data_IF_522262113268
#
_entry.id   IF_522262113268
#
_cell.length_a   1.000
_cell.length_b   1.000
_cell.length_c   1.000
_cell.angle_alpha   90.00
_cell.angle_beta   90.00
_cell.angle_gamma   90.00
#
_symmetry.space_group_name_H-M   'P 1'
#
loop_
_entity.id
_entity.type
_entity.pdbx_description
1 polymer ?
#
# COMPACT_ATOMS: atom_id res chain seq x y z
N UNK A 1 -0.14 -35.02 -17.65
CA UNK A 1 0.92 -34.73 -17.08
C UNK A 1 0.80 -34.02 -15.09
N UNK A 2 0.77 -35.49 -14.63
CA UNK A 2 1.06 -35.94 -13.39
C UNK A 2 1.75 -34.75 -12.55
N UNK A 3 1.06 -33.77 -11.78
CA UNK A 3 1.57 -33.37 -10.76
C UNK A 3 1.82 -33.98 -9.50
N UNK A 4 3.25 -34.05 -9.72
CA UNK A 4 4.03 -34.81 -8.10
C UNK A 4 3.62 -33.92 -7.08
N UNK A 5 2.40 -34.58 -6.29
CA UNK A 5 2.07 -33.71 -5.03
C UNK A 5 3.26 -34.33 -4.00
N UNK A 6 4.14 -33.31 -3.64
CA UNK A 6 4.84 -33.62 -2.64
C UNK A 6 4.36 -33.33 -1.57
N UNK A 7 5.45 -34.61 -0.98
CA UNK A 7 4.97 -34.99 0.12
C UNK A 7 5.04 -33.93 1.52
N UNK A 8 3.85 -33.44 2.08
CA UNK A 8 3.51 -32.12 2.74
C UNK A 8 3.82 -32.67 4.12
N UNK A 9 4.60 -31.47 5.45
CA UNK A 9 4.87 -31.65 6.65
C UNK A 9 3.55 -30.95 7.41
N UNK A 10 2.67 -31.30 8.13
CA UNK A 10 1.46 -30.29 8.69
C UNK A 10 2.33 -30.15 10.17
N UNK A 11 1.65 -29.17 10.38
CA UNK A 11 1.86 -28.30 12.06
C UNK A 11 0.80 -29.37 12.95
N UNK A 12 1.13 -29.81 14.10
CA UNK A 12 0.49 -30.49 14.60
C UNK A 12 -0.49 -29.44 15.38
N UNK A 13 0.34 -27.94 15.70
CA UNK A 13 -0.56 -27.22 16.54
C UNK A 13 -1.32 -26.28 15.64
N UNK A 14 -1.29 -26.12 14.19
CA UNK A 14 -2.14 -25.49 13.68
C UNK A 14 -2.06 -25.65 12.24
N UNK A 15 -2.90 -24.82 11.19
CA UNK A 15 -3.41 -25.76 9.78
C UNK A 15 -2.52 -25.20 8.96
N UNK A 16 -1.30 -24.65 9.30
CA UNK A 16 -0.10 -24.59 8.35
C UNK A 16 1.07 -26.45 7.61
N UNK A 17 1.20 -26.44 6.49
CA UNK A 17 1.52 -27.41 6.37
C UNK A 17 2.67 -26.86 4.67
N UNK A 18 3.87 -27.65 5.10
CA UNK A 18 5.09 -27.30 4.08
C UNK A 18 5.50 -28.63 3.48
N UNK A 19 6.18 -28.07 2.36
CA UNK A 19 6.74 -28.81 1.54
C UNK A 19 8.59 -29.24 2.12
N UNK A 20 9.09 -28.55 3.18
CA UNK A 20 10.01 -29.10 3.53
C UNK A 20 9.94 -28.72 5.12
N UNK A 21 10.83 -30.18 5.95
CA UNK A 21 10.90 -30.18 7.24
C UNK A 21 11.38 -29.28 7.84
N UNK A 22 12.73 -28.34 7.22
CA UNK A 22 13.12 -27.63 7.90
C UNK A 22 12.60 -25.98 7.71
N UNK A 23 11.04 -25.44 6.88
CA UNK A 23 10.19 -24.70 7.18
C UNK A 23 9.02 -25.22 8.28
N UNK A 24 8.96 -26.13 8.05
CA UNK A 24 7.86 -26.61 9.63
C UNK A 24 8.30 -26.21 10.86
N UNK A 25 10.06 -26.56 11.50
CA UNK A 25 10.39 -25.96 12.20
C UNK A 25 10.94 -24.75 12.77
N UNK A 26 11.05 -23.95 11.40
CA UNK A 26 11.22 -22.86 11.39
C UNK A 26 9.35 -22.01 11.99
N UNK A 27 8.89 -22.56 11.50
CA UNK A 27 6.98 -22.23 11.71
C UNK A 27 6.86 -22.19 12.75
N UNK A 28 7.18 -23.70 13.96
CA UNK A 28 7.03 -23.95 15.16
C UNK A 28 8.10 -22.51 16.26
N UNK A 29 8.97 -22.74 15.80
CA UNK A 29 9.84 -21.63 16.32
C UNK A 29 9.52 -20.85 16.45
N UNK A 30 9.24 -19.86 15.59
CA UNK A 30 8.61 -18.36 15.11
C UNK A 30 7.03 -18.06 15.47
N UNK A 31 6.15 -19.32 15.33
CA UNK A 31 4.75 -18.90 15.87
C UNK A 31 4.23 -19.53 17.02
N UNK A 32 4.86 -21.30 17.32
CA UNK A 32 4.21 -21.38 18.81
C UNK A 32 4.99 -21.34 19.97
N UNK A 33 6.34 -21.37 19.52
CA UNK A 33 7.33 -20.87 20.84
C UNK A 33 7.91 -19.33 20.90
N UNK A 34 7.40 -18.93 20.23
CA UNK A 34 8.05 -17.59 20.21
C UNK A 34 8.89 -17.02 20.04
N UNK A 35 9.59 -17.64 19.55
CA UNK A 35 11.23 -17.44 19.24
C UNK A 35 11.27 -16.21 18.48
N UNK A 36 11.85 -15.70 18.93
CA UNK A 36 12.84 -14.09 18.44
C UNK A 36 14.08 -14.13 18.72
N UNK A 37 14.56 -13.20 17.57
CA UNK A 37 16.46 -12.75 17.38
C UNK A 37 16.12 -11.02 17.86
N UNK A 38 16.30 -10.67 18.84
CA UNK A 38 16.33 -9.10 18.74
C UNK A 38 17.72 -8.77 18.49
N UNK A 39 17.67 -7.30 17.69
CA UNK A 39 18.39 -6.61 17.57
C UNK A 39 19.38 -5.83 18.93
N UNK A 40 20.66 -5.89 18.86
CA UNK A 40 21.80 -5.28 19.98
C UNK A 40 21.49 -3.86 19.74
N UNK A 41 21.11 -3.31 18.86
CA UNK A 41 21.33 -1.78 18.71
C UNK A 41 19.55 -1.20 19.11
N UNK A 42 18.98 -2.03 18.81
CA UNK A 42 17.32 -1.27 18.80
C UNK A 42 16.28 -2.31 19.13
N UNK A 43 15.08 -1.75 19.52
CA UNK A 43 14.10 -3.01 20.04
C UNK A 43 13.07 -3.77 18.85
N UNK A 44 13.86 -4.05 17.75
CA UNK A 44 13.20 -4.61 16.54
C UNK A 44 13.99 -5.99 17.03
N UNK A 45 13.04 -7.20 16.66
CA UNK A 45 12.50 -8.84 17.26
C UNK A 45 12.37 -9.16 15.95
N UNK A 46 13.43 -9.92 15.04
CA UNK A 46 13.27 -10.81 13.59
C UNK A 46 12.74 -12.47 14.25
N UNK A 47 11.89 -12.70 13.33
CA UNK A 47 11.13 -14.41 13.35
C UNK A 47 12.43 -14.99 12.78
N UNK A 48 13.38 -14.78 12.19
CA UNK A 48 14.49 -15.90 11.99
C UNK A 48 15.92 -15.31 11.94
N UNK A 49 16.53 -15.64 11.83
CA UNK A 49 18.49 -14.76 12.18
C UNK A 49 18.58 -14.52 10.60
N UNK A 50 18.45 -14.83 9.79
CA UNK A 50 18.38 -13.95 8.22
C UNK A 50 17.45 -12.57 8.03
N UNK A 51 16.32 -12.52 9.04
CA UNK A 51 15.67 -11.21 8.70
C UNK A 51 16.35 -10.25 9.78
N UNK A 52 16.92 -10.88 10.79
CA UNK A 52 17.87 -9.90 11.61
C UNK A 52 18.93 -9.49 11.16
N UNK A 53 19.46 -10.21 10.51
CA UNK A 53 21.19 -9.85 9.63
C UNK A 53 20.69 -8.48 8.45
N UNK A 54 19.08 -9.18 7.92
CA UNK A 54 18.79 -8.38 6.53
C UNK A 54 18.72 -6.95 7.33
N UNK A 55 18.15 -6.37 8.47
CA UNK A 55 17.98 -5.33 9.17
C UNK A 55 18.88 -4.51 9.85
N UNK A 56 20.05 -5.31 10.70
CA UNK A 56 21.23 -4.70 11.27
C UNK A 56 21.75 -4.10 9.94
N UNK A 57 21.97 -4.61 8.58
CA UNK A 57 22.80 -4.33 7.16
C UNK A 57 21.77 -3.17 6.80
N UNK A 58 20.72 -3.28 6.90
CA UNK A 58 19.75 -1.83 5.89
C UNK A 58 19.59 -1.11 7.24
N UNK A 59 19.84 -0.62 8.18
CA UNK A 59 19.28 -0.10 9.33
C UNK A 59 20.76 0.77 9.96
N UNK A 60 20.98 -0.28 10.14
CA UNK A 60 22.31 0.29 11.28
C UNK A 60 24.15 0.49 10.25
N UNK A 61 24.04 -0.35 9.25
CA UNK A 61 25.28 -0.19 8.91
C UNK A 61 24.90 0.57 7.22
N UNK A 62 23.20 0.91 6.92
CA UNK A 62 23.07 1.80 5.97
C UNK A 62 23.45 1.10 4.63
N UNK A 63 23.55 -0.13 3.95
CA UNK A 63 23.90 -0.89 3.21
C UNK A 63 22.80 -0.77 2.60
N UNK A 64 22.69 -0.16 1.05
CA UNK A 64 21.67 -0.08 0.28
C UNK A 64 22.26 -0.52 -1.08
N UNK A 65 21.30 -0.94 -1.80
CA UNK A 65 22.11 -1.23 -3.15
C UNK A 65 21.23 -0.08 -4.50
N UNK A 66 22.04 0.65 -5.33
CA UNK A 66 21.72 1.61 -5.89
C UNK A 66 20.65 1.64 -7.17
N UNK A 67 20.03 1.50 -7.68
CA UNK A 67 19.72 1.80 -9.41
C UNK A 67 20.92 2.39 -9.90
N UNK A 68 21.36 1.82 -11.42
CA UNK A 68 21.89 2.75 -11.92
C UNK A 68 21.45 3.22 -13.01
N UNK A 69 19.96 3.56 -12.75
CA UNK A 69 19.24 4.30 -13.63
C UNK A 69 18.68 5.61 -13.45
N UNK A 70 18.61 5.63 -11.76
CA UNK A 70 17.81 6.39 -11.19
C UNK A 70 18.34 6.68 -9.36
N UNK A 71 17.62 7.14 -8.47
CA UNK A 71 18.02 7.70 -7.57
C UNK A 71 17.67 6.71 -6.70
N UNK A 72 16.94 5.86 -6.87
CA UNK A 72 16.32 4.19 -5.71
C UNK A 72 17.61 3.59 -5.42
N UNK A 73 17.30 3.42 -3.91
CA UNK A 73 18.59 2.63 -3.28
C UNK A 73 17.70 1.71 -2.77
N UNK A 74 17.36 0.33 -2.89
CA UNK A 74 16.97 -0.69 -2.21
C UNK A 74 17.49 -0.90 -1.27
N UNK A 75 16.80 -1.74 0.15
CA UNK A 75 17.33 -2.34 1.15
C UNK A 75 17.99 -3.88 1.02
N UNK A 76 17.21 -4.33 0.12
CA UNK A 76 17.55 -5.78 -0.33
C UNK A 76 18.27 -5.80 -2.13
N UNK A 77 18.66 -6.50 -2.86
CA UNK A 77 19.49 -7.51 -3.99
C UNK A 77 17.72 -7.42 -4.56
N UNK A 78 16.63 -8.12 -4.44
CA UNK A 78 15.48 -8.30 -5.07
C UNK A 78 14.39 -7.40 -4.77
N UNK A 79 14.65 -6.34 -4.17
CA UNK A 79 13.44 -5.10 -4.10
C UNK A 79 13.94 -4.30 -5.33
N UNK A 80 15.83 -4.23 -5.23
CA UNK A 80 16.46 -4.02 -6.59
C UNK A 80 16.14 -4.09 -8.11
N UNK A 81 16.29 -5.39 -7.98
CA UNK A 81 15.77 -6.20 -9.34
C UNK A 81 14.14 -5.88 -9.70
N UNK A 82 13.21 -6.10 -8.56
CA UNK A 82 11.91 -5.70 -8.83
C UNK A 82 11.99 -4.16 -9.32
N UNK A 83 12.19 -3.18 -9.02
CA UNK A 83 12.09 -1.99 -9.30
C UNK A 83 12.64 -1.95 -10.61
N UNK A 84 14.03 -2.31 -10.86
CA UNK A 84 14.47 -2.41 -12.46
C UNK A 84 13.39 -2.82 -13.11
N UNK A 85 12.91 -4.04 -12.99
CA UNK A 85 12.16 -4.44 -13.86
C UNK A 85 10.64 -3.52 -14.27
N UNK A 86 10.25 -2.99 -12.82
CA UNK A 86 9.21 -2.60 -12.99
C UNK A 86 8.95 -1.14 -13.35
N UNK A 87 10.03 -0.31 -13.35
CA UNK A 87 10.31 1.21 -13.54
C UNK A 87 11.08 1.34 -15.15
N UNK A 88 11.76 0.32 -15.33
CA UNK A 88 12.53 0.72 -16.36
C UNK A 88 12.74 -0.25 -17.65
N UNK A 89 12.41 -1.29 -17.36
CA UNK A 89 11.96 -2.13 -18.27
C UNK A 89 10.58 -2.61 -18.69
N UNK A 90 9.57 -1.53 -18.00
CA UNK A 90 8.42 -1.67 -17.99
C UNK A 90 7.35 -2.92 -18.02
N UNK A 91 8.36 -4.07 -17.08
CA UNK A 91 7.33 -5.07 -17.04
C UNK A 91 6.27 -5.33 -16.35
N UNK A 92 5.19 -5.84 -16.36
CA UNK A 92 3.67 -5.68 -16.13
C UNK A 92 3.54 -7.36 -16.41
N UNK A 93 2.68 -7.56 -14.82
CA UNK A 93 1.79 -8.96 -15.39
C UNK A 93 0.70 -8.72 -15.71
N UNK A 94 -0.60 -9.07 -16.69
CA UNK A 94 -1.28 -8.74 -16.85
C UNK A 94 -2.09 -9.66 -16.15
N UNK A 95 -3.86 -8.96 -15.90
CA UNK A 95 -4.70 -9.59 -15.69
C UNK A 95 -5.48 -10.46 -16.73
N UNK A 96 -5.96 -12.15 -16.90
CA UNK A 96 -6.39 -12.65 -17.92
C UNK A 96 -7.73 -11.91 -17.70
N UNK A 97 -8.91 -11.35 -17.29
CA UNK A 97 -9.81 -11.18 -17.07
C UNK A 97 -10.42 -9.79 -17.32
N UNK A 98 -9.43 -9.12 -16.90
CA UNK A 98 -9.47 -7.27 -17.20
C UNK A 98 -7.86 -6.51 -17.87
N UNK A 99 -8.31 -5.26 -18.13
CA UNK A 99 -7.02 -4.48 -18.70
C UNK A 99 -6.02 -4.17 -17.36
N UNK A 100 -6.02 -4.35 -16.10
CA UNK A 100 -5.37 -4.35 -14.92
C UNK A 100 -3.95 -5.29 -15.63
N UNK A 101 -2.48 -4.37 -15.08
CA UNK A 101 -1.38 -4.72 -15.08
C UNK A 101 -0.71 -4.71 -13.52
N UNK A 102 -0.34 -5.56 -12.78
CA UNK A 102 0.76 -5.34 -11.75
C UNK A 102 1.43 -5.47 -11.79
N UNK A 103 2.32 -4.95 -11.08
CA UNK A 103 4.09 -4.93 -10.90
C UNK A 103 4.90 -6.25 -10.90
N UNK A 104 3.92 -6.94 -9.76
CA UNK A 104 4.57 -8.24 -9.61
C UNK A 104 3.14 -9.29 -9.05
N UNK A 105 3.75 -10.47 -9.31
CA UNK A 105 3.08 -11.50 -9.09
C UNK A 105 1.79 -11.58 -7.66
N UNK A 106 1.97 -11.06 -6.60
CA UNK A 106 1.66 -10.74 -5.35
C UNK A 106 0.41 -9.85 -5.49
N UNK A 107 0.86 -9.05 -6.33
CA UNK A 107 -0.17 -8.10 -6.46
C UNK A 107 -1.23 -8.57 -7.09
N UNK A 108 -0.74 -8.78 -8.49
CA UNK A 108 -2.15 -9.91 -9.22
C UNK A 108 -2.93 -10.83 -8.74
N UNK A 109 -2.15 -11.31 -7.44
CA UNK A 109 -3.33 -12.53 -6.96
C UNK A 109 -4.19 -12.02 -6.38
N UNK A 110 -4.09 -10.92 -5.63
CA UNK A 110 -4.54 -10.00 -4.56
C UNK A 110 -5.93 -9.58 -5.63
N UNK A 111 -5.39 -8.75 -6.55
CA UNK A 111 -6.43 -8.01 -7.44
C UNK A 111 -7.09 -9.42 -8.07
N UNK A 112 -7.05 -9.94 -8.32
CA UNK A 112 -7.59 -11.23 -8.74
C UNK A 112 -8.71 -11.83 -7.58
N UNK A 113 -8.25 -12.11 -6.71
CA UNK A 113 -8.85 -12.31 -5.11
C UNK A 113 -10.16 -11.47 -4.99
N UNK A 114 -9.54 -10.53 -4.78
CA UNK A 114 -10.24 -9.46 -4.44
C UNK A 114 -11.67 -8.38 -5.41
N UNK A 115 -11.12 -8.70 -7.24
CA UNK A 115 -11.74 -7.88 -7.96
C UNK A 115 -12.95 -9.37 -8.58
N UNK A 116 -12.06 -10.31 -9.01
CA UNK A 116 -12.54 -11.56 -9.90
C UNK A 116 -13.55 -12.60 -8.88
N UNK A 117 -12.55 -12.72 -7.65
CA UNK A 117 -13.07 -13.70 -7.06
C UNK A 117 -13.84 -13.32 -5.77
N UNK A 118 -14.33 -12.04 -5.95
CA UNK A 118 -15.13 -11.09 -4.70
C UNK A 118 -14.36 -11.40 -3.39
N UNK A 119 -13.11 -12.15 -3.19
CA UNK A 119 -12.85 -12.08 -1.98
C UNK A 119 -12.85 -10.95 -1.16
N UNK A 120 -13.24 -11.04 -0.09
CA UNK A 120 -13.45 -9.42 1.30
C UNK A 120 -12.84 -10.43 2.47
N UNK A 121 -12.87 -9.51 3.19
CA UNK A 121 -12.40 -9.40 4.82
C UNK A 121 -13.11 -8.81 5.50
N UNK A 122 -14.43 -9.47 5.70
CA UNK A 122 -15.87 -8.59 6.80
C UNK A 122 -15.35 -8.16 7.95
N UNK A 123 -15.47 -6.96 8.56
CA UNK A 123 -15.33 -6.70 9.96
C UNK A 123 -16.32 -7.37 10.63
N UNK A 124 -16.74 -7.79 11.77
CA UNK A 124 -17.23 -8.81 12.97
C UNK A 124 -18.20 -7.70 13.53
N UNK A 125 -17.75 -6.08 13.49
CA UNK A 125 -18.22 -5.38 14.34
C UNK A 125 -19.00 -4.23 13.18
N UNK A 126 -19.00 -4.34 12.08
CA UNK A 126 -19.68 -3.17 11.71
C UNK A 126 -19.83 -3.99 9.56
N UNK A 127 -20.68 -3.41 8.74
CA UNK A 127 -20.88 -3.68 7.84
C UNK A 127 -19.82 -3.44 6.87
N UNK A 128 -18.25 -3.19 7.17
CA UNK A 128 -17.25 -2.98 6.22
C UNK A 128 -16.48 -4.26 5.66
N UNK A 129 -16.18 -4.16 4.83
CA UNK A 129 -15.49 -5.72 4.15
C UNK A 129 -14.50 -4.52 3.28
N UNK A 130 -12.82 -4.86 4.02
CA UNK A 130 -12.02 -5.25 3.34
C UNK A 130 -11.50 -5.81 2.16
N UNK A 131 -10.74 -5.66 1.03
CA UNK A 131 -10.29 -6.50 0.16
C UNK A 131 -8.68 -7.08 0.57
N UNK A 132 -8.08 -6.68 1.80
CA UNK A 132 -7.02 -7.31 2.29
C UNK A 132 -7.00 -7.27 4.17
N UNK A 133 -6.59 -8.26 4.39
CA UNK A 133 -6.94 -8.75 6.13
C UNK A 133 -5.85 -7.58 6.47
N UNK A 134 -5.06 -7.26 5.85
CA UNK A 134 -4.38 -6.15 6.44
C UNK A 134 -4.83 -4.65 6.80
N UNK A 135 -6.03 -4.61 5.69
CA UNK A 135 -6.95 -3.15 5.68
C UNK A 135 -7.76 -3.24 6.86
N UNK A 136 -8.41 -4.72 6.87
CA UNK A 136 -9.33 -4.70 7.87
C UNK A 136 -8.66 -4.36 9.60
N UNK A 137 -7.63 -5.10 9.92
CA UNK A 137 -6.63 -4.18 10.93
C UNK A 137 -6.70 -3.20 10.77
N UNK A 138 -6.28 -2.55 10.14
CA UNK A 138 -6.33 -1.01 10.28
C UNK A 138 -7.63 -0.39 10.22
N UNK A 139 -8.84 -1.04 9.87
CA UNK A 139 -10.29 -0.41 10.11
C UNK A 139 -10.69 -0.72 11.61
N UNK A 140 -10.33 -1.60 12.08
CA UNK A 140 -10.56 -2.03 13.34
C UNK A 140 -10.03 -1.12 14.35
N UNK A 141 -8.95 -1.27 14.77
CA UNK A 141 -7.82 -0.25 15.16
C UNK A 141 -8.24 1.12 15.33
N UNK A 142 -8.46 1.45 13.83
CA UNK A 142 -8.69 3.52 13.84
C UNK A 142 -10.49 3.57 14.41
N UNK A 143 -11.41 2.23 13.77
CA UNK A 143 -12.79 3.05 13.92
C UNK A 143 -13.16 2.26 15.44
N UNK A 144 -12.89 0.89 15.67
CA UNK A 144 -13.08 0.55 17.11
C UNK A 144 -12.77 0.32 18.52
N UNK A 145 -11.18 0.34 18.07
CA UNK A 145 -10.88 0.50 19.17
C UNK A 145 -9.95 1.87 19.82
N UNK A 146 -10.65 2.95 18.37
CA UNK A 146 -10.22 4.35 18.46
C UNK A 146 -8.52 4.36 18.74
N UNK A 147 -7.93 3.58 18.33
CA UNK A 147 -6.31 3.95 18.11
C UNK A 147 -5.80 5.18 17.45
N UNK A 148 -5.40 6.19 17.87
CA UNK A 148 -5.19 7.16 17.39
C UNK A 148 -3.43 7.76 17.28
N UNK A 149 -2.99 8.26 16.74
CA UNK A 149 -1.52 8.74 16.76
C UNK A 149 -1.31 10.10 16.73
N UNK A 150 -0.76 10.72 18.21
CA UNK A 150 -1.25 11.60 18.94
C UNK A 150 0.33 12.70 18.12
N UNK A 151 0.16 13.89 17.29
CA UNK A 151 1.34 14.88 17.58
C UNK A 151 2.02 15.22 18.53
N UNK A 152 3.24 15.42 19.05
CA UNK A 152 4.00 15.77 20.06
C UNK A 152 4.07 17.35 19.97
N UNK A 153 3.77 17.97 19.11
CA UNK A 153 4.12 19.50 18.58
C UNK A 153 2.96 20.59 18.61
N UNK A 154 1.41 19.58 18.35
CA UNK A 154 0.25 20.18 18.52
C UNK A 154 -1.07 18.79 18.73
N UNK A 155 -2.19 19.40 18.96
CA UNK A 155 -3.42 18.72 18.83
C UNK A 155 -3.62 17.78 17.90
N UNK A 156 -3.16 17.99 16.72
CA UNK A 156 -3.11 16.90 15.72
C UNK A 156 -3.53 15.50 15.95
N UNK A 157 -4.20 14.50 15.48
CA UNK A 157 -4.65 12.99 15.85
C UNK A 157 -4.35 12.64 14.41
N UNK A 158 -3.88 12.00 14.31
CA UNK A 158 -4.12 10.40 12.84
C UNK A 158 -4.30 9.29 13.46
N UNK A 159 -5.04 8.72 12.60
CA UNK A 159 -5.80 7.38 12.64
C UNK A 159 -4.42 6.35 11.89
N UNK A 160 -3.92 6.82 11.45
CA UNK A 160 -2.37 5.43 10.72
C UNK A 160 -1.01 6.97 10.99
N UNK A 161 0.13 6.08 11.56
CA UNK A 161 1.08 6.19 11.89
C UNK A 161 1.79 7.47 10.58
N UNK A 162 1.59 6.33 9.45
CA UNK A 162 2.07 7.29 8.19
C UNK A 162 1.24 8.86 7.97
N UNK A 163 0.07 8.72 8.36
CA UNK A 163 -0.48 10.09 8.07
C UNK A 163 -0.15 10.92 9.20
N UNK A 164 0.32 10.40 10.15
CA UNK A 164 0.74 11.42 11.23
C UNK A 164 2.37 12.07 10.84
N UNK A 165 3.09 11.11 10.18
CA UNK A 165 4.36 11.33 9.86
C UNK A 165 4.14 12.56 8.18
N UNK A 166 3.02 12.29 7.88
CA UNK A 166 3.22 13.46 6.63
C UNK A 166 2.69 14.97 7.10
N UNK A 167 2.13 14.78 7.92
CA UNK A 167 1.49 15.98 9.17
C UNK A 167 2.91 16.46 9.42
N UNK A 168 3.85 15.52 10.53
CA UNK A 168 5.05 16.46 11.40
C UNK A 168 5.40 17.21 10.29
N UNK A 169 6.17 15.77 8.68
CA UNK A 169 6.99 16.67 7.68
C UNK A 169 6.31 18.49 7.15
N UNK A 170 4.88 18.22 6.81
CA UNK A 170 4.48 19.17 6.25
C UNK A 170 4.38 20.80 7.22
N UNK A 171 3.74 20.32 8.48
CA UNK A 171 3.64 21.48 9.66
C UNK A 171 4.67 22.08 9.90
N UNK A 172 5.67 21.43 10.80
CA UNK A 172 6.55 21.49 11.54
C UNK A 172 8.25 20.99 11.18
N UNK A 173 8.40 20.38 10.42
CA UNK A 173 9.73 20.37 9.12
C UNK A 173 9.50 21.74 8.10
N UNK A 174 8.22 21.99 8.01
CA UNK A 174 8.24 22.26 6.83
C UNK A 174 9.15 21.90 5.55
N UNK A 175 8.76 20.83 5.19
CA UNK A 175 9.32 19.91 4.11
C UNK A 175 8.22 20.61 3.02
N UNK A 176 8.84 21.03 1.93
CA UNK A 176 8.29 21.24 0.66
C UNK A 176 8.62 20.59 -0.69
N UNK A 177 8.34 20.11 -1.37
CA UNK A 177 8.28 19.68 -2.61
C UNK A 177 8.37 21.11 -3.79
N UNK A 178 9.38 21.80 -4.61
CA UNK A 178 8.91 22.74 -5.17
C UNK A 178 9.38 22.57 -6.95
N UNK A 179 8.26 23.05 -7.30
CA UNK A 179 8.34 22.85 -9.23
C UNK A 179 9.56 23.79 -9.81
N UNK A 180 9.84 23.01 -10.29
CA UNK A 180 11.07 23.49 -11.18
C UNK A 180 10.61 24.43 -12.37
N UNK A 181 9.59 24.76 -12.47
CA UNK A 181 8.86 25.03 -13.42
C UNK A 181 7.94 26.67 -13.03
N UNK A 182 7.82 26.46 -12.11
CA UNK A 182 6.63 27.65 -11.31
C UNK A 182 6.90 27.64 -9.90
N UNK A 183 6.55 28.85 -9.44
CA UNK A 183 7.05 29.15 -7.44
C UNK A 183 5.90 28.16 -6.80
N UNK A 184 5.06 26.84 -7.38
CA UNK A 184 4.40 26.25 -6.85
C UNK A 184 4.72 25.29 -5.94
N UNK A 185 5.05 25.41 -4.45
CA UNK A 185 5.14 24.24 -3.46
C UNK A 185 4.49 23.85 -2.79
N UNK A 186 4.54 22.14 -2.79
CA UNK A 186 3.57 20.48 -2.44
C UNK A 186 3.79 20.71 -1.09
N UNK A 187 3.13 20.15 -0.77
CA UNK A 187 3.36 19.47 0.54
C UNK A 187 3.99 17.42 0.72
N UNK A 188 3.28 17.62 -0.55
CA UNK A 188 3.74 16.33 -0.69
C UNK A 188 3.93 15.82 -2.11
N UNK A 189 4.51 15.28 -2.12
CA UNK A 189 5.52 14.72 -3.80
C UNK A 189 4.16 14.54 -4.65
N UNK A 190 3.33 13.67 -4.44
CA UNK A 190 1.77 13.59 -4.68
C UNK A 190 0.98 14.38 -5.82
N UNK A 191 1.46 15.52 -5.02
CA UNK A 191 0.46 16.61 -4.95
C UNK A 191 1.29 17.43 -6.21
N UNK A 192 2.63 17.58 -6.31
CA UNK A 192 3.27 17.97 -7.15
C UNK A 192 3.37 17.43 -7.89
N UNK A 193 3.38 15.89 -8.64
CA UNK A 193 3.10 15.42 -9.28
C UNK A 193 1.89 15.92 -10.63
N UNK A 194 0.96 16.01 -9.04
CA UNK A 194 -0.44 16.37 -9.88
C UNK A 194 -0.57 18.06 -11.04
N UNK A 195 0.40 18.76 -9.67
CA UNK A 195 0.77 20.05 -10.28
C UNK A 195 0.67 20.15 -11.80
N UNK A 196 2.28 18.69 -11.62
CA UNK A 196 2.98 18.87 -13.29
C UNK A 196 2.20 18.71 -14.00
N UNK A 197 1.11 17.49 -13.59
CA UNK A 197 0.69 16.76 -15.15
C UNK A 197 -0.80 17.86 -15.43
N UNK A 198 -1.40 18.69 -14.57
CA UNK A 198 -2.16 19.31 -14.79
C UNK A 198 -1.80 20.87 -15.32
N UNK A 199 -0.75 21.13 -14.92
CA UNK A 199 -0.33 22.63 -15.57
C UNK A 199 0.67 22.85 -16.36
N UNK A 200 1.96 21.81 -16.74
CA UNK A 200 2.42 22.12 -17.14
C UNK A 200 2.57 21.23 -17.91
N UNK A 201 2.01 19.79 -18.06
CA UNK A 201 2.10 18.80 -19.05
C UNK A 201 0.31 18.69 -19.70
N UNK A 202 -0.63 19.92 -19.55
CA UNK A 202 -1.82 19.87 -19.59
C UNK A 202 -2.86 19.24 -20.14
N UNK A 203 -2.32 17.51 -19.17
CA UNK A 203 -3.01 16.50 -19.13
C UNK A 203 -4.57 16.63 -18.44
N UNK A 204 -5.42 16.49 -19.05
CA UNK A 204 -6.63 16.49 -18.81
C UNK A 204 -7.87 15.01 -19.28
N UNK A 205 -8.87 14.89 -18.70
CA UNK A 205 -9.48 13.73 -18.73
C UNK A 205 -10.63 14.20 -19.12
N UNK A 206 -11.00 13.67 -20.69
CA UNK A 206 -12.17 14.51 -20.95
C UNK A 206 -13.52 13.52 -20.92
N UNK A 207 -14.37 13.95 -20.55
CA UNK A 207 -15.87 13.17 -20.58
C UNK A 207 -16.30 12.58 -22.02
N UNK A 208 -16.39 11.51 -22.12
CA UNK A 208 -17.12 10.77 -23.51
C UNK A 208 -18.17 10.97 -23.86
N UNK A 209 -19.13 11.41 -22.76
CA UNK A 209 -20.85 12.32 -23.00
C UNK A 209 -20.72 13.50 -23.60
N UNK A 210 -19.81 14.53 -22.96
CA UNK A 210 -19.99 15.81 -23.14
C UNK A 210 -18.70 16.73 -23.41
N UNK A 211 -18.30 17.90 -23.50
CA UNK A 211 -17.21 19.04 -23.40
C UNK A 211 -16.44 18.98 -22.30
N UNK A 212 -17.16 18.36 -21.44
CA UNK A 212 -16.38 18.42 -19.98
C UNK A 212 -15.54 17.99 -20.01
N UNK A 213 -13.85 18.55 -19.52
CA UNK A 213 -12.65 18.14 -19.19
C UNK A 213 -12.41 18.31 -17.72
N UNK A 214 -11.78 17.51 -17.15
CA UNK A 214 -11.34 17.65 -15.64
C UNK A 214 -9.56 17.28 -15.96
N UNK A 215 -8.73 17.93 -14.92
CA UNK A 215 -7.34 17.67 -14.56
C UNK A 215 -7.12 16.70 -13.72
N UNK A 216 -8.44 15.75 -13.33
CA UNK A 216 -8.20 14.76 -12.42
C UNK A 216 -8.95 14.16 -12.38
N UNK A 217 -8.99 12.39 -12.56
CA UNK A 217 -9.67 11.41 -13.00
C UNK A 217 -10.69 11.35 -11.80
N UNK A 218 -10.84 11.32 -10.50
CA UNK A 218 -11.41 11.25 -9.31
C UNK A 218 -12.71 12.17 -10.29
N UNK A 219 -12.36 13.90 -10.38
CA UNK A 219 -13.61 14.60 -10.82
C UNK A 219 -14.25 14.48 -11.88
N UNK A 220 -13.22 14.16 -12.53
CA UNK A 220 -14.27 12.83 -13.95
C UNK A 220 -15.27 12.20 -13.47
N UNK A 221 -15.11 11.11 -12.67
CA UNK A 221 -15.82 10.34 -12.20
C UNK A 221 -16.95 10.96 -11.60
N UNK A 222 -16.73 11.84 -10.49
CA UNK A 222 -17.51 12.54 -9.63
C UNK A 222 -18.88 13.31 -10.80
N UNK A 223 -18.51 14.06 -11.82
CA UNK A 223 -19.05 14.78 -12.87
C UNK A 223 -20.09 13.64 -14.07
N UNK A 224 -19.34 12.35 -14.40
CA UNK A 224 -19.99 11.36 -15.13
C UNK A 224 -21.36 11.14 -13.89
N UNK A 225 -21.07 10.76 -12.91
CA UNK A 225 -22.40 10.26 -11.94
C UNK A 225 -23.06 11.17 -11.40
N UNK A 226 -22.73 12.61 -11.41
CA UNK A 226 -23.88 13.50 -11.02
C UNK A 226 -24.74 14.16 -12.09
N UNK A 227 -24.24 14.06 -13.32
CA UNK A 227 -24.77 14.69 -14.66
C UNK A 227 -25.38 13.09 -15.68
N UNK A 228 -24.61 12.58 -15.86
CA UNK A 228 -24.98 11.35 -16.67
C UNK A 228 -25.36 9.87 -15.90
N UNK A 229 -25.14 10.23 -14.83
CA UNK A 229 -25.39 8.76 -14.12
C UNK A 229 -26.56 9.41 -13.01
N UNK A 230 -27.04 10.64 -12.70
CA UNK A 230 -28.09 11.50 -11.91
C UNK A 230 -27.66 10.75 -10.70
N UNK A 231 -26.62 10.40 -9.88
CA UNK A 231 -26.38 9.59 -8.51
C UNK A 231 -26.15 11.16 -7.84
N UNK A 232 -27.41 10.85 -7.12
CA UNK A 232 -27.26 11.86 -5.96
C UNK A 232 -27.09 11.35 -4.30
N UNK A 233 -26.20 12.27 -3.61
CA UNK A 233 -25.55 11.42 -2.46
C UNK A 233 -27.33 12.13 -1.48
N UNK A 234 -27.99 11.09 -0.50
CA UNK A 234 -28.86 11.89 0.16
C UNK A 234 -28.29 12.14 1.54
N UNK A 235 -28.59 13.37 1.82
CA UNK A 235 -27.96 13.70 3.36
C UNK A 235 -28.71 13.29 4.35
N UNK A 236 -28.08 12.58 5.13
CA UNK A 236 -29.04 11.62 6.54
C UNK A 236 -29.77 12.38 7.40
N UNK A 237 -29.45 13.85 7.79
CA UNK A 237 -29.96 14.78 8.74
C UNK A 237 -30.80 15.99 7.76
N UNK A 238 -31.08 15.94 6.69
CA UNK A 238 -31.97 16.90 5.96
C UNK A 238 -32.09 16.50 3.87
N UNK A 239 -33.22 17.07 3.88
CA UNK A 239 -33.73 16.36 2.49
C UNK A 239 -32.41 16.91 1.51
N UNK A 240 -31.48 17.82 1.71
CA UNK A 240 -30.75 18.03 0.67
C UNK A 240 -29.85 16.73 0.22
N UNK A 241 -29.93 17.00 -1.21
CA UNK A 241 -29.05 15.66 -2.02
C UNK A 241 -27.50 16.38 -2.56
N UNK A 242 -26.58 15.88 -2.55
CA UNK A 242 -25.90 16.28 -2.90
C UNK A 242 -25.41 16.01 -4.38
N UNK A 243 -24.91 16.79 -5.45
CA UNK A 243 -24.37 15.95 -6.27
C UNK A 243 -22.78 15.72 -6.57
#
# INVERSE_FOLDING_TARGET
>A
MTVHEGVKFPCQQCEYKTTKKGNLLKHIESVHEGIKFPCKQCDYKATHKSHLLSHIKSVHEGVKFPCKQCDYKATQKGHLLRHIKSVHEGFRLPCQQCEYKATYKSALLIHIKSVHEGVKFPCKLCQYKASQKGDLLKHIKSVHEGVKFSCKQCDYEATQKSTLLKHIKSIHENVRFPCKQCDYNATQKGELLKHIKSVHEGVKFSCKQCDYEATQKGSLLVHIKSIHENVRIPCKQCEYNAT
#
